data_IF_590230392736
#
_entry.id   IF_590230392736
#
_cell.length_a   1.000
_cell.length_b   1.000
_cell.length_c   1.000
_cell.angle_alpha   90.00
_cell.angle_beta   90.00
_cell.angle_gamma   90.00
#
_symmetry.space_group_name_H-M   'P 1'
#
loop_
_entity.id
_entity.type
_entity.pdbx_description
1 polymer ?
#
# COMPACT_ATOMS: atom_id res chain seq x y z
N UNK A 1 6.72 -2.99 22.18
CA UNK A 1 7.42 -1.82 22.11
C UNK A 1 8.55 -1.93 20.51
N UNK A 2 7.65 -1.78 19.81
CA UNK A 2 8.66 -1.37 18.42
C UNK A 2 9.60 -1.14 18.39
N UNK A 3 10.66 -1.72 17.74
CA UNK A 3 12.20 -1.73 17.86
C UNK A 3 12.84 -0.57 16.89
N UNK A 4 13.70 0.25 17.26
CA UNK A 4 14.33 1.17 16.39
C UNK A 4 15.09 0.25 15.42
N UNK A 5 15.15 0.04 14.33
CA UNK A 5 16.01 -0.55 13.27
C UNK A 5 17.39 0.40 13.27
N UNK A 6 18.66 0.16 13.26
CA UNK A 6 20.04 0.87 13.19
C UNK A 6 20.10 0.48 11.58
N UNK A 7 20.34 1.92 11.34
CA UNK A 7 20.74 2.18 9.99
C UNK A 7 22.30 2.02 9.86
N UNK A 8 23.13 1.35 8.72
CA UNK A 8 23.97 1.07 8.24
C UNK A 8 25.22 1.72 8.77
N UNK A 9 25.22 2.55 8.37
CA UNK A 9 26.23 3.95 8.51
C UNK A 9 24.68 4.88 8.54
N UNK A 10 24.28 5.86 9.25
CA UNK A 10 22.99 6.96 8.96
C UNK A 10 23.78 8.39 9.07
N UNK A 11 24.10 8.54 8.50
CA UNK A 11 23.89 10.55 8.25
C UNK A 11 23.15 10.92 7.83
N UNK A 12 22.22 12.35 8.11
CA UNK A 12 21.37 13.23 6.92
C UNK A 12 21.75 13.97 6.27
N UNK A 13 21.23 13.82 4.84
CA UNK A 13 22.26 14.11 3.52
C UNK A 13 21.09 15.53 3.23
N UNK A 14 19.97 15.94 3.91
CA UNK A 14 19.22 17.07 3.91
C UNK A 14 19.12 17.09 5.73
N UNK A 15 19.13 18.84 5.50
CA UNK A 15 18.70 19.55 6.75
C UNK A 15 17.25 19.11 6.68
N UNK A 16 16.57 19.98 7.72
CA UNK A 16 15.40 19.99 8.08
C UNK A 16 14.50 21.03 7.15
N UNK A 17 15.01 22.05 6.54
CA UNK A 17 14.14 22.81 5.60
C UNK A 17 14.47 21.99 4.12
N UNK A 18 15.48 21.63 3.86
CA UNK A 18 15.44 20.99 2.28
C UNK A 18 14.86 19.75 2.78
N UNK A 19 14.73 18.89 3.64
CA UNK A 19 13.84 17.76 4.08
C UNK A 19 12.57 18.02 3.85
N UNK A 20 11.49 19.15 4.01
CA UNK A 20 10.39 19.87 3.85
C UNK A 20 10.22 20.06 2.98
N UNK A 21 10.94 21.05 2.21
CA UNK A 21 11.13 21.25 0.60
C UNK A 21 10.77 20.09 -0.71
N UNK A 22 11.84 18.96 0.19
CA UNK A 22 12.12 17.63 -0.81
C UNK A 22 10.68 16.34 -0.86
N UNK A 23 10.04 16.89 0.49
CA UNK A 23 9.00 16.23 0.74
C UNK A 23 7.68 16.79 0.08
N UNK A 24 7.98 18.23 -0.62
CA UNK A 24 6.47 18.89 -1.16
C UNK A 24 7.04 18.46 -2.93
N UNK A 25 8.50 18.75 -2.65
CA UNK A 25 8.62 18.36 -4.26
C UNK A 25 7.87 16.47 -4.85
N UNK A 26 8.67 15.65 -4.02
CA UNK A 26 8.32 14.59 -4.26
C UNK A 26 6.80 14.16 -4.53
N UNK A 27 6.32 15.23 -3.16
CA UNK A 27 4.28 14.86 -3.64
C UNK A 27 3.63 15.14 -4.87
N UNK A 28 4.37 16.78 -5.04
CA UNK A 28 4.00 17.23 -6.00
C UNK A 28 4.05 16.71 -7.54
N UNK A 29 5.47 16.37 -7.87
CA UNK A 29 6.13 15.33 -9.09
C UNK A 29 5.16 14.12 -8.97
N UNK A 30 5.29 13.17 -8.30
CA UNK A 30 4.77 11.78 -8.24
C UNK A 30 3.36 11.59 -8.41
N UNK A 31 2.64 12.67 -7.40
CA UNK A 31 1.04 12.45 -8.13
C UNK A 31 0.82 13.17 -9.32
N UNK A 32 1.56 13.90 -9.98
CA UNK A 32 1.20 14.49 -11.33
C UNK A 32 1.60 13.28 -12.08
N UNK A 33 2.74 12.45 -12.18
CA UNK A 33 3.36 11.55 -13.24
C UNK A 33 2.40 10.25 -13.18
N UNK A 34 1.86 9.96 -12.05
CA UNK A 34 1.20 8.82 -11.23
C UNK A 34 -0.37 8.97 -11.97
N UNK A 35 -1.10 10.34 -11.67
CA UNK A 35 -2.32 10.55 -12.53
C UNK A 35 -2.41 10.54 -14.15
N UNK A 36 -1.30 10.86 -14.63
CA UNK A 36 -0.83 10.71 -15.96
C UNK A 36 -0.58 9.31 -16.73
N UNK A 37 0.11 8.69 -15.82
CA UNK A 37 0.39 7.37 -16.12
C UNK A 37 -0.85 6.07 -16.32
N UNK A 38 -1.95 6.76 -15.24
CA UNK A 38 -2.99 5.77 -15.16
C UNK A 38 -4.05 6.51 -15.43
N UNK A 39 -4.18 7.69 -16.18
CA UNK A 39 -5.22 8.53 -16.18
C UNK A 39 -6.48 8.61 -15.17
N UNK A 40 -6.02 9.17 -14.28
CA UNK A 40 -6.47 8.68 -12.80
C UNK A 40 -6.83 10.61 -12.81
N UNK A 41 -8.69 10.72 -12.53
CA UNK A 41 -8.42 12.20 -11.88
C UNK A 41 -8.61 12.48 -10.40
N UNK A 42 -8.25 13.28 -9.59
CA UNK A 42 -8.00 13.54 -8.08
C UNK A 42 -9.81 13.64 -7.78
N UNK A 43 -10.01 13.21 -6.49
CA UNK A 43 -11.39 13.32 -6.12
C UNK A 43 -10.80 13.51 -4.57
N UNK A 44 -12.07 14.53 -3.59
CA UNK A 44 -12.10 14.24 -2.26
C UNK A 44 -12.74 12.87 -1.77
N UNK A 45 -11.64 12.75 -0.97
CA UNK A 45 -12.11 11.50 0.07
C UNK A 45 -12.92 11.77 1.57
N UNK A 46 -13.08 10.71 2.20
CA UNK A 46 -13.76 10.94 3.59
C UNK A 46 -12.18 10.36 5.08
N UNK A 47 -12.42 10.86 5.27
CA UNK A 47 -10.80 10.54 6.66
C UNK A 47 -12.09 9.69 7.55
N UNK A 48 -13.08 9.72 7.39
CA UNK A 48 -14.10 8.80 8.34
C UNK A 48 -15.48 7.85 7.35
N UNK A 49 -15.91 6.97 7.99
CA UNK A 49 -17.07 6.82 7.07
C UNK A 49 -17.90 5.86 8.38
N UNK A 50 -19.66 6.15 8.43
CA UNK A 50 -20.29 4.85 9.16
C UNK A 50 -20.08 3.92 9.29
N UNK A 51 -19.77 3.49 10.38
CA UNK A 51 -19.88 2.19 11.19
C UNK A 51 -20.81 0.86 10.56
N UNK A 52 -20.55 -0.38 10.48
CA UNK A 52 -21.23 -1.44 9.69
C UNK A 52 -21.47 -1.54 8.63
N UNK A 53 -21.14 -0.65 7.41
CA UNK A 53 -21.40 -0.24 5.92
C UNK A 53 -20.44 -1.44 5.17
N UNK A 54 -19.80 -1.87 5.97
CA UNK A 54 -18.55 -2.43 5.30
C UNK A 54 -17.82 -1.96 4.06
N UNK A 55 -17.25 -1.00 4.01
CA UNK A 55 -16.74 0.52 3.59
C UNK A 55 -15.13 -0.06 4.16
N UNK A 56 -15.05 0.55 5.32
CA UNK A 56 -14.09 0.38 6.69
C UNK A 56 -13.16 -0.53 6.12
N UNK A 57 -12.38 -0.86 5.71
CA UNK A 57 -10.93 -2.29 5.70
C UNK A 57 -11.19 -2.27 7.14
N UNK A 58 -11.03 -3.52 7.54
CA UNK A 58 -10.13 -4.09 8.83
C UNK A 58 -8.71 -4.72 9.54
N UNK A 59 -8.00 -4.86 7.83
CA UNK A 59 -6.66 -4.77 7.64
C UNK A 59 -6.93 -6.70 7.90
N UNK A 60 -6.12 -7.19 9.01
CA UNK A 60 -5.87 -8.58 9.23
C UNK A 60 -7.26 -8.89 9.56
N UNK A 61 -7.95 -8.01 10.31
CA UNK A 61 -9.59 -8.52 10.97
C UNK A 61 -9.21 -8.88 12.77
N UNK A 62 -8.48 -7.86 12.94
CA UNK A 62 -8.01 -7.82 14.39
C UNK A 62 -7.73 -5.87 14.88
N UNK A 63 -7.56 -5.60 13.99
CA UNK A 63 -7.23 -4.18 14.31
C UNK A 63 -8.34 -2.91 14.45
N UNK A 64 -8.19 -2.79 15.30
CA UNK A 64 -9.49 -1.61 16.16
C UNK A 64 -9.54 -0.20 15.10
N UNK A 65 -10.42 0.07 14.65
CA UNK A 65 -10.75 1.12 14.26
C UNK A 65 -11.00 2.32 15.39
N UNK A 66 -10.34 3.51 15.31
CA UNK A 66 -10.83 4.66 15.93
C UNK A 66 -12.07 5.30 15.61
N UNK A 67 -13.10 4.63 16.55
CA UNK A 67 -14.39 5.59 16.58
C UNK A 67 -15.06 6.59 17.02
N UNK A 68 -16.24 7.06 16.90
CA UNK A 68 -16.69 8.28 17.92
C UNK A 68 -17.95 8.27 17.30
N UNK A 69 -19.07 8.83 18.49
CA UNK A 69 -20.30 9.06 17.79
C UNK A 69 -21.10 10.26 17.41
N UNK A 70 -21.92 10.52 16.26
CA UNK A 70 -22.26 11.56 15.72
C UNK A 70 -23.73 12.53 16.17
N UNK A 71 -23.52 13.24 17.12
CA UNK A 71 -24.51 13.70 17.65
C UNK A 71 -25.85 14.17 16.69
N UNK A 72 -25.54 14.59 15.40
CA UNK A 72 -26.77 15.01 15.05
C UNK A 72 -27.35 13.76 13.78
N UNK A 73 -26.86 12.48 14.20
CA UNK A 73 -26.90 11.33 13.51
C UNK A 73 -28.13 10.36 14.76
N UNK A 74 -28.50 10.86 16.02
CA UNK A 74 -28.71 10.32 16.74
C UNK A 74 -27.18 9.34 17.15
N UNK A 75 -26.31 9.56 17.48
CA UNK A 75 -25.33 9.05 18.12
C UNK A 75 -24.65 7.44 17.41
N UNK A 76 -25.15 7.56 16.26
CA UNK A 76 -24.51 7.07 15.39
C UNK A 76 -22.74 6.43 15.48
N UNK A 77 -22.24 5.46 15.26
CA UNK A 77 -20.77 5.26 15.24
C UNK A 77 -20.11 5.40 13.89
N UNK A 78 -19.41 6.74 13.93
CA UNK A 78 -18.51 6.39 12.72
C UNK A 78 -16.58 6.17 12.98
N UNK A 79 -16.14 5.87 11.92
CA UNK A 79 -14.50 5.00 12.16
C UNK A 79 -13.97 6.03 11.53
N UNK A 80 -13.01 6.41 11.82
CA UNK A 80 -11.62 6.52 11.40
C UNK A 80 -10.89 5.55 9.73
N UNK A 81 -10.91 5.40 8.95
CA UNK A 81 -10.69 5.09 7.87
C UNK A 81 -9.49 4.44 7.77
N UNK A 82 -9.38 2.99 7.82
CA UNK A 82 -7.87 2.02 7.53
C UNK A 82 -7.38 1.95 6.30
N UNK A 83 -8.53 1.76 5.00
CA UNK A 83 -8.18 1.53 3.51
C UNK A 83 -9.46 2.97 2.98
N UNK A 84 -9.28 2.79 1.86
CA UNK A 84 -10.12 3.63 1.02
C UNK A 84 -10.54 2.72 -0.39
N UNK A 85 -10.07 1.29 -0.13
CA UNK A 85 -9.63 0.53 -1.37
C UNK A 85 -11.61 0.05 -1.71
N UNK A 86 -12.63 -0.13 -0.78
CA UNK A 86 -14.20 0.13 -0.80
C UNK A 86 -14.31 1.10 -1.31
N UNK A 87 -14.54 2.19 -0.32
CA UNK A 87 -14.94 3.22 -0.83
C UNK A 87 -14.45 4.29 -2.20
N UNK A 88 -13.49 4.14 -2.73
CA UNK A 88 -13.28 4.20 -4.22
C UNK A 88 -13.86 3.28 -5.24
N UNK A 89 -13.87 2.29 -5.29
CA UNK A 89 -14.97 1.30 -5.96
C UNK A 89 -16.24 1.82 -5.67
N UNK A 90 -16.94 1.85 -4.85
CA UNK A 90 -18.26 2.98 -4.77
C UNK A 90 -18.70 4.26 -5.25
N UNK A 91 -16.98 4.96 -5.42
CA UNK A 91 -16.73 6.22 -6.24
C UNK A 91 -16.92 6.11 -7.41
N UNK A 92 -16.04 5.20 -7.80
CA UNK A 92 -16.15 4.88 -9.40
C UNK A 92 -17.41 5.06 -10.41
N UNK A 93 -18.08 3.80 -9.51
CA UNK A 93 -19.61 3.81 -10.35
C UNK A 93 -20.26 4.78 -9.90
N UNK A 94 -20.16 5.66 -8.79
CA UNK A 94 -20.78 6.80 -8.55
C UNK A 94 -20.80 8.28 -9.82
N UNK A 95 -19.64 8.08 -9.60
CA UNK A 95 -18.75 8.98 -11.00
C UNK A 95 -18.85 8.89 -11.90
N UNK A 96 -19.41 7.78 -12.41
CA UNK A 96 -19.28 7.21 -13.83
C UNK A 96 -18.07 7.17 -14.62
N UNK A 97 -17.30 6.40 -14.03
CA UNK A 97 -16.08 6.52 -14.80
C UNK A 97 -16.09 5.03 -15.10
N UNK A 98 -15.22 5.59 -16.60
CA UNK A 98 -15.27 4.79 -17.68
C UNK A 98 -14.21 3.78 -18.20
N UNK A 99 -14.47 2.66 -18.53
CA UNK A 99 -13.09 2.11 -18.34
C UNK A 99 -11.68 2.39 -19.09
N UNK A 100 -10.67 2.48 -18.73
CA UNK A 100 -9.05 2.84 -18.98
C UNK A 100 -9.06 4.29 -17.92
N UNK A 101 -10.08 4.77 -17.05
CA UNK A 101 -9.77 6.08 -16.48
C UNK A 101 -10.38 5.16 -15.01
N UNK A 102 -9.38 6.26 -14.09
CA UNK A 102 -10.11 6.10 -12.83
C UNK A 102 -9.50 7.42 -11.90
N UNK A 103 -9.80 7.26 -10.61
CA UNK A 103 -9.72 8.41 -9.08
C UNK A 103 -8.76 8.28 -8.87
N UNK A 104 -7.79 9.16 -7.77
CA UNK A 104 -7.17 8.64 -6.79
C UNK A 104 -7.51 9.92 -5.66
N UNK A 105 -6.72 9.55 -4.26
CA UNK A 105 -7.09 10.76 -3.54
C UNK A 105 -6.02 10.77 -2.43
N UNK A 106 -5.73 11.85 -1.77
CA UNK A 106 -4.53 11.91 -0.59
C UNK A 106 -5.58 11.22 0.34
N UNK A 107 -5.53 10.00 0.75
CA UNK A 107 -5.97 9.15 2.23
C UNK A 107 -5.06 9.54 3.21
N UNK A 108 -5.52 9.57 4.33
CA UNK A 108 -5.35 9.79 5.64
C UNK A 108 -5.97 8.83 6.57
N UNK A 109 -4.93 8.15 7.08
CA UNK A 109 -5.69 6.78 8.25
C UNK A 109 -5.14 6.77 9.02
N UNK A 110 -5.62 6.31 10.68
CA UNK A 110 -4.83 6.02 11.96
C UNK A 110 -5.23 4.92 12.02
N UNK A 111 -4.20 3.91 12.23
CA UNK A 111 -3.95 2.70 12.98
C UNK A 111 -3.18 2.09 14.17
N UNK A 112 -4.53 2.62 14.76
CA UNK A 112 -4.44 2.62 17.08
C UNK A 112 -3.53 1.50 17.27
N UNK A 113 -3.47 0.45 16.34
CA UNK A 113 -3.25 -1.07 17.20
C UNK A 113 -1.38 -1.36 16.27
N UNK A 114 -1.03 -0.14 15.43
CA UNK A 114 0.43 -0.28 14.65
C UNK A 114 1.84 -0.58 15.79
N UNK A 115 2.09 -1.12 15.35
CA UNK A 115 3.82 -1.31 16.06
C UNK A 115 4.76 -0.19 15.32
N UNK A 116 5.14 0.12 16.06
CA UNK A 116 5.89 1.79 16.03
C UNK A 116 7.69 1.13 15.02
N UNK A 117 7.91 1.13 14.44
CA UNK A 117 8.77 0.71 14.09
C UNK A 117 9.71 2.50 12.96
N UNK A 118 10.96 2.05 12.22
CA UNK A 118 10.97 3.02 11.20
C UNK A 118 10.26 3.16 9.95
N UNK A 119 9.03 2.38 10.15
CA UNK A 119 8.83 2.53 8.83
C UNK A 119 7.70 2.92 8.74
N UNK A 120 6.89 1.44 10.41
CA UNK A 120 5.71 1.84 10.81
C UNK A 120 4.97 3.12 11.57
N UNK A 121 4.14 3.92 11.32
CA UNK A 121 3.72 5.26 12.06
C UNK A 121 2.32 4.52 12.78
N UNK A 122 1.59 5.32 14.02
CA UNK A 122 -0.17 5.42 13.82
C UNK A 122 -1.11 6.32 12.57
N UNK A 123 0.15 7.18 12.31
CA UNK A 123 -0.91 7.69 11.05
C UNK A 123 -0.34 6.90 9.64
N UNK A 124 -1.03 6.95 8.80
CA UNK A 124 -0.77 6.78 7.45
C UNK A 124 -1.50 7.45 6.30
N UNK A 125 -0.55 8.02 5.49
CA UNK A 125 -1.10 8.76 4.21
C UNK A 125 -0.45 8.10 2.69
N UNK A 126 -1.56 7.98 2.42
CA UNK A 126 -1.30 7.19 0.98
C UNK A 126 -1.75 7.95 -0.17
N UNK A 127 -1.17 8.06 -1.69
CA UNK A 127 -2.35 8.01 -2.83
C UNK A 127 -2.62 6.87 -3.54
N UNK A 128 -3.83 6.86 -2.88
CA UNK A 128 -4.74 6.00 -2.97
C UNK A 128 -5.60 5.88 -4.23
N UNK A 129 -5.65 5.31 -5.21
CA UNK A 129 -6.02 5.40 -6.41
C UNK A 129 -6.32 3.94 -6.87
N UNK A 130 -7.72 3.80 -7.68
CA UNK A 130 -8.50 3.16 -8.46
C UNK A 130 -9.28 3.65 -9.69
N UNK A 131 -8.52 2.40 -11.00
CA UNK A 131 -9.21 2.90 -12.28
C UNK A 131 -10.44 1.55 -12.74
N UNK A 132 -11.13 2.10 -13.12
CA UNK A 132 -12.28 1.03 -14.18
C UNK A 132 -11.24 -0.02 -15.24
N UNK A 133 -11.69 -1.24 -15.07
CA UNK A 133 -10.88 -2.10 -16.30
C UNK A 133 -12.20 -2.76 -16.97
N UNK A 134 -11.72 -3.44 -17.89
CA UNK A 134 -12.93 -4.40 -18.81
C UNK A 134 -12.50 -5.93 -17.75
N UNK A 135 -13.28 -6.87 -18.76
CA UNK A 135 -13.48 -7.74 -18.29
C UNK A 135 -12.24 -8.79 -18.78
N UNK A 136 -11.57 -8.52 -19.78
CA UNK A 136 -10.64 -9.07 -20.25
C UNK A 136 -9.01 -8.49 -19.94
N UNK A 137 -9.65 -7.46 -18.77
CA UNK A 137 -7.93 -7.00 -18.45
C UNK A 137 -7.92 -7.72 -17.20
N UNK A 138 -8.45 -8.43 -16.55
CA UNK A 138 -8.22 -9.77 -15.52
C UNK A 138 -7.52 -10.31 -15.65
N UNK A 139 -5.93 -10.03 -16.08
CA UNK A 139 -4.66 -10.88 -16.26
C UNK A 139 -3.75 -10.82 -15.36
N UNK A 140 -3.31 -11.95 -15.54
CA UNK A 140 -1.41 -11.28 -14.64
C UNK A 140 -0.70 -10.61 -15.54
N UNK A 141 -1.06 -10.51 -16.89
CA UNK A 141 0.00 -9.45 -18.14
C UNK A 141 -0.61 -7.95 -17.95
N UNK A 142 -1.94 -7.69 -17.52
CA UNK A 142 -2.34 -6.57 -17.17
C UNK A 142 -2.07 -6.00 -15.83
N UNK A 143 -2.29 -6.80 -14.82
CA UNK A 143 -1.70 -6.08 -13.62
C UNK A 143 -0.04 -5.77 -13.81
N UNK A 144 0.79 -6.52 -14.52
CA UNK A 144 2.31 -6.59 -14.54
C UNK A 144 2.91 -5.31 -15.47
N UNK A 145 1.63 -4.62 -16.26
CA UNK A 145 1.71 -3.44 -17.07
C UNK A 145 1.73 -2.40 -16.11
N UNK A 146 0.26 -2.49 -15.16
CA UNK A 146 0.19 -1.20 -14.60
C UNK A 146 1.40 -1.29 -13.27
N UNK A 147 1.84 -2.54 -13.12
CA UNK A 147 2.98 -2.17 -11.80
C UNK A 147 4.58 -1.89 -12.26
N UNK A 148 4.68 -1.54 -13.67
CA UNK A 148 5.70 -1.25 -14.94
C UNK A 148 5.52 0.24 -14.77
N UNK A 149 4.44 0.85 -14.80
CA UNK A 149 4.13 2.15 -15.37
C UNK A 149 4.20 2.97 -14.04
N UNK A 150 3.52 2.28 -12.70
CA UNK A 150 3.93 2.91 -11.21
C UNK A 150 5.38 2.99 -10.84
N UNK A 151 6.22 2.22 -11.02
CA UNK A 151 7.44 2.02 -11.89
C UNK A 151 8.57 2.83 -11.76
N UNK A 152 8.03 3.01 -12.92
CA UNK A 152 8.12 3.95 -13.82
C UNK A 152 8.01 5.15 -13.35
N UNK A 153 7.00 5.87 -13.14
CA UNK A 153 6.63 6.87 -12.25
C UNK A 153 7.44 7.17 -10.90
N UNK A 154 7.50 6.33 -10.03
CA UNK A 154 8.75 6.09 -8.93
C UNK A 154 10.21 6.48 -9.48
N UNK A 155 10.87 5.87 -10.36
CA UNK A 155 12.00 6.23 -11.20
C UNK A 155 11.98 7.18 -11.33
N UNK A 156 11.28 8.18 -12.55
CA UNK A 156 11.34 9.51 -12.99
C UNK A 156 11.70 10.58 -11.33
N UNK A 157 10.86 10.48 -10.36
CA UNK A 157 11.07 10.82 -9.31
C UNK A 157 11.55 11.06 -8.57
N UNK A 158 12.46 9.63 -8.39
CA UNK A 158 14.11 9.57 -7.73
C UNK A 158 14.80 10.23 -8.58
N UNK A 159 14.84 10.73 -10.05
CA UNK A 159 15.87 10.68 -11.08
C UNK A 159 15.47 12.91 -10.35
N UNK A 160 14.58 12.85 -10.57
CA UNK A 160 14.25 14.82 -10.12
C UNK A 160 14.81 14.76 -8.88
N UNK A 161 14.85 13.86 -7.79
CA UNK A 161 15.17 14.09 -6.25
C UNK A 161 16.90 14.42 -6.33
N UNK A 162 17.22 13.26 -7.44
CA UNK A 162 18.85 13.20 -6.83
C UNK A 162 19.51 14.22 -7.88
N UNK A 163 18.99 14.78 -8.65
CA UNK A 163 19.14 16.32 -9.57
C UNK A 163 18.98 17.68 -9.03
N UNK A 164 17.67 17.29 -8.29
CA UNK A 164 17.52 18.14 -7.31
C UNK A 164 18.78 19.15 -5.97
N UNK A 165 18.83 17.61 -5.81
CA UNK A 165 20.02 17.33 -4.37
C UNK A 165 20.75 16.27 -4.49
N UNK A 166 22.24 16.85 -5.08
CA UNK A 166 22.92 16.03 -5.65
C UNK A 166 23.81 14.95 -5.28
N UNK A 167 23.68 15.47 -3.70
CA UNK A 167 24.26 14.39 -2.77
C UNK A 167 23.31 13.28 -2.24
N UNK A 168 22.24 13.20 -2.70
CA UNK A 168 21.61 11.85 -2.96
C UNK A 168 22.14 11.69 -4.22
N UNK A 169 22.00 9.81 -4.24
CA UNK A 169 22.39 9.09 -5.11
C UNK A 169 21.19 8.20 -5.55
N UNK A 170 20.59 8.05 -6.96
CA UNK A 170 20.00 6.63 -7.27
C UNK A 170 20.18 5.37 -6.89
N UNK A 171 19.63 4.58 -6.57
CA UNK A 171 19.70 2.98 -6.34
C UNK A 171 19.09 2.45 -6.98
N UNK A 172 17.63 2.93 -7.29
CA UNK A 172 16.79 2.28 -8.01
C UNK A 172 16.76 1.39 -9.02
N UNK A 173 16.71 -0.22 -9.37
CA UNK A 173 17.12 -0.67 -10.71
C UNK A 173 16.20 -0.47 -12.22
N UNK A 174 17.27 -0.03 -13.39
CA UNK A 174 16.19 0.09 -14.56
C UNK A 174 14.77 -0.49 -14.79
N UNK A 175 14.64 -1.24 -13.54
CA UNK A 175 13.54 -2.60 -14.58
C UNK A 175 12.57 -3.33 -12.79
N UNK A 176 12.00 -3.37 -12.32
CA UNK A 176 11.10 -3.98 -11.43
C UNK A 176 11.12 -5.60 -11.63
N UNK A 177 11.53 -6.76 -10.87
CA UNK A 177 11.68 -7.77 -10.84
C UNK A 177 10.37 -8.52 -10.55
N UNK A 178 9.43 -9.43 -10.96
CA UNK A 178 8.18 -10.09 -10.42
C UNK A 178 8.77 -11.62 -10.19
N UNK A 179 8.11 -11.99 -9.30
CA UNK A 179 8.21 -13.07 -8.67
C UNK A 179 6.63 -13.06 -8.09
N UNK A 180 6.04 -14.74 -7.92
CA UNK A 180 5.32 -15.21 -7.32
C UNK A 180 5.50 -15.63 -6.12
N UNK A 181 4.79 -15.07 -4.85
CA UNK A 181 5.13 -15.85 -3.17
C UNK A 181 5.53 -17.20 -3.62
N UNK A 182 4.76 -18.06 -3.85
CA UNK A 182 4.74 -19.59 -4.29
C UNK A 182 6.95 -19.68 -4.55
N UNK A 183 6.78 -19.21 -5.48
CA UNK A 183 8.28 -19.56 -6.14
C UNK A 183 9.22 -18.70 -4.68
N UNK A 184 9.08 -18.01 -3.97
CA UNK A 184 9.41 -17.44 -2.65
C UNK A 184 9.71 -18.50 -1.91
N UNK A 185 8.47 -19.08 -1.61
CA UNK A 185 8.90 -20.48 -0.64
C UNK A 185 9.88 -21.57 -0.97
N UNK A 186 10.09 -22.01 -2.69
CA UNK A 186 10.81 -23.15 -3.26
C UNK A 186 12.21 -22.43 -3.26
N UNK A 187 12.55 -20.91 -3.75
CA UNK A 187 14.14 -20.40 -3.74
C UNK A 187 14.38 -20.33 -1.96
N UNK A 188 13.65 -20.22 -1.08
CA UNK A 188 14.03 -19.93 -0.18
C UNK A 188 13.29 -20.61 1.19
N UNK A 189 13.60 -21.84 1.42
CA UNK A 189 12.80 -22.77 1.87
C UNK A 189 13.62 -22.29 3.72
N UNK A 190 12.19 -22.82 4.27
CA UNK A 190 12.63 -22.35 5.55
C UNK A 190 12.71 -20.55 6.64
N UNK A 191 12.94 -20.22 5.33
CA UNK A 191 12.81 -18.50 5.50
C UNK A 191 11.32 -17.80 5.68
N UNK A 192 11.04 -17.38 6.50
CA UNK A 192 10.30 -16.37 7.24
C UNK A 192 9.81 -15.43 5.91
N UNK A 193 8.47 -15.36 5.60
CA UNK A 193 8.23 -14.04 4.34
C UNK A 193 9.14 -13.04 4.50
N UNK A 194 9.19 -12.11 5.72
CA UNK A 194 9.87 -10.88 5.58
C UNK A 194 11.58 -11.46 5.01
N UNK A 195 12.00 -12.41 5.46
CA UNK A 195 13.45 -12.82 5.15
C UNK A 195 13.69 -13.08 3.15
N UNK A 196 12.17 -13.95 3.58
CA UNK A 196 11.98 -13.92 1.50
C UNK A 196 12.36 -12.79 0.74
N UNK A 197 11.54 -11.35 1.59
CA UNK A 197 11.27 -10.36 0.64
C UNK A 197 12.55 -9.29 0.53
N UNK A 198 13.46 -9.58 1.89
CA UNK A 198 15.07 -9.49 2.25
C UNK A 198 15.55 -9.83 0.97
N UNK A 199 15.72 -11.04 1.14
CA UNK A 199 16.78 -11.88 0.27
C UNK A 199 16.39 -11.87 -1.33
N UNK A 200 15.64 -11.39 -1.83
CA UNK A 200 14.79 -11.05 -3.03
C UNK A 200 15.22 -9.80 -3.95
N UNK A 201 14.57 -8.63 -2.47
CA UNK A 201 15.14 -7.16 -2.76
C UNK A 201 16.43 -7.26 -3.05
N UNK A 202 17.70 -7.68 -2.05
CA UNK A 202 18.77 -7.85 -2.05
C UNK A 202 19.76 -7.88 -3.59
N UNK A 203 18.85 -9.10 -3.88
CA UNK A 203 18.84 -9.68 -5.12
C UNK A 203 18.82 -8.79 -6.38
N UNK A 204 17.87 -7.96 -6.36
CA UNK A 204 17.26 -7.37 -7.84
C UNK A 204 16.89 -5.98 -7.70
N UNK A 205 17.24 -5.50 -6.36
CA UNK A 205 16.81 -3.78 -5.91
C UNK A 205 15.21 -3.33 -5.78
N UNK A 206 14.29 -4.06 -7.16
CA UNK A 206 13.21 -3.76 -6.67
C UNK A 206 12.22 -4.94 -7.51
N UNK A 207 10.95 -5.39 -6.84
CA UNK A 207 10.61 -6.63 -6.51
C UNK A 207 9.03 -6.44 -6.35
N UNK A 208 8.11 -6.59 -7.58
CA UNK A 208 6.76 -7.42 -7.12
C UNK A 208 6.71 -8.38 -6.95
N UNK A 209 5.77 -8.50 -5.60
CA UNK A 209 5.55 -10.18 -5.01
C UNK A 209 4.15 -10.13 -5.70
N UNK A 210 4.28 -11.33 -6.36
CA UNK A 210 2.67 -11.58 -6.34
C UNK A 210 1.98 -12.54 -5.80
N UNK A 211 0.75 -12.68 -5.61
CA UNK A 211 -0.23 -13.70 -4.75
C UNK A 211 -0.15 -13.51 -3.49
N UNK A 212 -0.45 -12.65 -2.70
CA UNK A 212 -1.00 -12.23 -1.65
C UNK A 212 -1.58 -12.37 -0.77
N UNK A 213 -2.48 -13.20 0.48
CA UNK A 213 -3.31 -12.74 0.91
C UNK A 213 -3.77 -14.68 1.18
N UNK A 214 -3.77 -15.37 0.10
CA UNK A 214 -4.03 -16.97 0.04
C UNK A 214 -2.29 -17.76 0.76
N UNK A 215 -3.25 -18.67 1.15
CA UNK A 215 -2.06 -20.31 1.81
C UNK A 215 -1.24 -20.82 0.74
N UNK A 216 -0.05 -20.54 0.90
CA UNK A 216 1.25 -21.32 0.16
C UNK A 216 1.31 -22.58 -0.12
N UNK A 217 2.34 -23.16 -0.48
CA UNK A 217 2.25 -24.64 -0.74
C UNK A 217 3.06 -25.08 0.63
N UNK A 218 3.76 -23.83 1.83
CA UNK A 218 4.13 -24.21 3.19
C UNK A 218 2.70 -24.54 4.18
N UNK A 219 1.27 -24.05 3.93
CA UNK A 219 0.31 -23.56 4.62
C UNK A 219 0.25 -22.72 5.19
N UNK A 220 1.19 -21.85 4.66
CA UNK A 220 0.97 -20.10 5.76
C UNK A 220 0.83 -19.69 4.55
N UNK A 221 0.23 -18.26 4.99
CA UNK A 221 0.15 -16.89 3.78
C UNK A 221 2.02 -16.53 4.11
N UNK A 222 1.75 -15.55 3.21
CA UNK A 222 2.97 -14.43 2.76
C UNK A 222 3.16 -13.55 3.81
N UNK A 223 1.68 -12.99 3.28
CA UNK A 223 1.13 -11.33 4.13
C UNK A 223 -0.20 -11.79 4.40
N UNK A 224 -0.77 -10.94 5.07
CA UNK A 224 -2.36 -10.76 5.35
C UNK A 224 -3.07 -9.88 3.86
N UNK A 225 -4.24 -10.72 4.00
CA UNK A 225 -5.13 -9.24 3.12
C UNK A 225 -6.59 -9.82 3.08
N UNK A 226 -7.54 -8.70 3.14
CA UNK A 226 -8.73 -8.64 3.81
C UNK A 226 -9.47 -9.50 2.33
N UNK A 227 -10.68 -10.41 2.48
CA UNK A 227 -11.00 -10.95 1.81
C UNK A 227 -12.06 -10.29 0.91
N UNK A 228 -12.15 -8.95 0.90
CA UNK A 228 -13.67 -8.09 -0.12
C UNK A 228 -13.09 -6.96 -0.63
N UNK A 229 -11.51 -6.90 -1.33
CA UNK A 229 -11.20 -6.20 -2.30
C UNK A 229 -9.81 -6.45 -3.16
N UNK A 230 -8.73 -6.86 -2.80
CA UNK A 230 -7.63 -7.68 -3.81
C UNK A 230 -8.21 -9.08 -3.96
N UNK A 231 -7.74 -9.66 -5.55
CA UNK A 231 -8.20 -10.90 -5.72
C UNK A 231 -7.10 -12.03 -5.62
N UNK A 232 -7.12 -12.45 -4.45
CA UNK A 232 -5.88 -13.44 -4.33
C UNK A 232 -6.05 -14.27 -4.03
N UNK A 233 -7.20 -14.93 -4.71
CA UNK A 233 -7.80 -16.39 -5.11
C UNK A 233 -7.92 -17.03 -6.48
N UNK A 234 -8.53 -16.09 -7.64
CA UNK A 234 -8.30 -16.09 -9.35
C UNK A 234 -7.18 -17.16 -9.30
N UNK A 235 -6.73 -18.12 -10.05
CA UNK A 235 -5.92 -18.88 -10.94
C UNK A 235 -5.39 -18.15 -12.08
N UNK A 236 -4.20 -17.71 -12.29
CA UNK A 236 -4.02 -17.02 -13.13
C UNK A 236 -3.26 -17.57 -14.56
N UNK A 237 -3.24 -17.41 -15.47
CA UNK A 237 -2.80 -17.89 -16.62
C UNK A 237 -1.46 -18.55 -16.70
N UNK A 238 -0.32 -18.42 -15.35
CA UNK A 238 1.05 -19.05 -15.21
C UNK A 238 0.37 -20.47 -14.16
N UNK A 239 -0.95 -20.56 -14.04
CA UNK A 239 -1.23 -21.71 -12.78
C UNK A 239 -1.35 -21.40 -11.49
N UNK A 240 -0.99 -20.56 -10.88
CA UNK A 240 -1.11 -19.99 -9.62
C UNK A 240 -2.01 -18.93 -9.54
N UNK A 241 -2.25 -18.93 -7.88
CA UNK A 241 -3.54 -18.28 -7.48
C UNK A 241 -3.09 -16.47 -7.31
N UNK A 242 -3.89 -15.51 -7.60
CA UNK A 242 -3.53 -14.27 -6.81
C UNK A 242 -3.54 -13.05 -8.06
N UNK A 243 -3.86 -12.45 -8.18
CA UNK A 243 -3.96 -10.91 -9.60
C UNK A 243 -3.62 -9.84 -8.63
N UNK A 244 -2.92 -9.46 -7.07
CA UNK A 244 -2.39 -8.68 -6.24
C UNK A 244 -0.76 -8.77 -6.23
N UNK A 245 -0.62 -7.69 -5.55
CA UNK A 245 0.98 -8.19 -4.86
C UNK A 245 0.96 -6.73 -4.54
N UNK A 246 2.51 -6.79 -4.20
CA UNK A 246 3.19 -5.62 -3.46
C UNK A 246 4.33 -5.17 -3.90
N UNK A 247 5.13 -3.92 -4.02
CA UNK A 247 5.92 -3.39 -4.38
C UNK A 247 6.92 -3.39 -3.54
N UNK A 248 8.03 -3.61 -3.46
CA UNK A 248 9.33 -3.80 -2.78
C UNK A 248 10.58 -3.57 -3.30
N UNK A 249 11.42 -2.80 -2.27
CA UNK A 249 12.56 -2.38 -2.94
C UNK A 249 13.66 -2.54 -1.95
N UNK A 250 14.76 -3.23 -2.32
CA UNK A 250 16.20 -3.00 -1.04
C UNK A 250 16.03 -1.91 -0.65
N UNK A 251 16.49 -1.45 0.52
CA UNK A 251 16.36 0.14 1.06
C UNK A 251 17.56 -0.10 2.06
N UNK A 252 18.65 0.61 1.06
CA UNK A 252 20.22 0.52 1.58
C UNK A 252 20.25 1.53 2.95
N UNK A 253 19.81 1.87 3.23
CA UNK A 253 19.56 2.96 4.98
C UNK A 253 19.48 2.17 6.00
N UNK A 254 18.75 1.26 5.41
CA UNK A 254 18.48 0.22 6.59
C UNK A 254 18.52 -1.73 6.39
N UNK A 255 19.17 -1.21 5.33
CA UNK A 255 19.59 -3.28 4.92
C UNK A 255 18.36 -3.72 4.79
N UNK A 256 17.39 -3.68 4.35
CA UNK A 256 16.00 -4.44 4.08
C UNK A 256 15.03 -4.03 3.04
N UNK A 257 14.49 -5.34 2.67
CA UNK A 257 13.00 -5.12 2.23
C UNK A 257 12.19 -4.00 2.74
N UNK A 258 11.82 -2.81 1.85
CA UNK A 258 10.66 -1.62 1.86
C UNK A 258 9.87 -2.01 1.17
N UNK A 259 8.61 -1.95 1.49
CA UNK A 259 7.30 -1.83 0.95
C UNK A 259 6.79 -0.33 0.52
N UNK A 260 6.32 0.21 -0.55
CA UNK A 260 6.13 1.21 -1.60
C UNK A 260 4.19 0.98 -1.82
N UNK A 261 4.13 0.05 -2.44
CA UNK A 261 2.65 -0.56 -2.54
C UNK A 261 1.87 -1.27 -2.24
N UNK A 262 0.74 -1.37 -1.77
CA UNK A 262 0.23 -2.87 -2.22
C UNK A 262 -1.34 -2.54 -3.61
N UNK A 263 -1.36 -3.62 -3.77
CA UNK A 263 -1.95 -3.37 -5.46
C UNK A 263 -2.64 -4.52 -5.79
N UNK A 264 -3.83 -4.62 -6.37
CA UNK A 264 -4.16 -5.66 -7.18
C UNK A 264 -5.41 -5.78 -7.64
N UNK A 265 -6.14 -6.22 -9.05
CA UNK A 265 -7.47 -6.41 -9.68
C UNK A 265 -7.89 -6.60 -8.07
N UNK A 266 -9.39 -6.26 -8.60
CA UNK A 266 -9.88 -6.31 -7.17
C UNK A 266 -11.03 -7.75 -7.29
N UNK A 267 -11.34 -7.98 -6.83
CA UNK A 267 -12.42 -9.05 -6.43
C UNK A 267 -14.02 -8.78 -7.01
N UNK A 268 -14.06 -9.81 -7.89
CA UNK A 268 -15.49 -10.09 -8.67
C UNK A 268 -16.27 -10.82 -8.11
N UNK A 269 -17.83 -10.54 -8.14
CA UNK A 269 -18.52 -11.64 -7.40
C UNK A 269 -18.05 -12.88 -7.17
N UNK A 270 -17.37 -13.71 -8.16
CA UNK A 270 -16.93 -15.13 -8.16
C UNK A 270 -15.76 -15.53 -6.96
N UNK A 271 -14.82 -14.53 -7.45
CA UNK A 271 -13.89 -14.30 -5.67
C UNK A 271 -13.76 -13.93 -4.87
N UNK A 272 -15.16 -12.92 -4.78
CA UNK A 272 -15.51 -12.45 -3.39
C UNK A 272 -16.24 -13.30 -2.40
N UNK A 273 -17.56 -13.88 -3.16
CA UNK A 273 -17.76 -15.14 -2.62
C UNK A 273 -16.84 -16.53 -1.79
N UNK A 274 -15.86 -16.67 -2.77
CA UNK A 274 -14.88 -17.51 -2.31
C UNK A 274 -13.76 -17.03 -1.62
N UNK A 275 -13.40 -15.94 -1.49
CA UNK A 275 -12.80 -15.32 -0.53
C UNK A 275 -13.24 -14.70 0.90
N UNK A 276 -14.42 -14.60 1.04
CA UNK A 276 -15.21 -14.79 2.17
C UNK A 276 -15.34 -15.98 2.89
N UNK A 277 -15.81 -17.23 2.03
CA UNK A 277 -15.61 -18.72 2.54
C UNK A 277 -14.49 -19.19 2.71
N UNK A 278 -13.32 -18.63 2.49
CA UNK A 278 -11.80 -19.10 2.56
C UNK A 278 -11.18 -18.87 3.92
N UNK A 279 -12.08 -17.63 4.50
CA UNK A 279 -12.02 -16.77 5.66
C UNK A 279 -13.17 -16.80 6.24
N UNK A 280 -13.76 -17.62 6.25
CA UNK A 280 -15.15 -17.68 7.21
C UNK A 280 -16.09 -16.65 7.37
N UNK A 281 -16.11 -15.12 6.51
CA UNK A 281 -16.66 -14.55 7.00
C UNK A 281 -17.53 -13.56 5.98
N UNK A 282 -18.76 -15.14 5.57
CA UNK A 282 -19.36 -15.04 4.48
C UNK A 282 -21.02 -13.87 4.78
N UNK A 283 -20.81 -13.79 6.53
CA UNK A 283 -21.76 -12.76 7.35
C UNK A 283 -21.69 -11.55 6.36
N UNK A 284 -20.44 -11.28 6.05
CA UNK A 284 -19.89 -9.99 5.01
C UNK A 284 -20.75 -9.73 3.65
N UNK A 285 -21.59 -10.69 3.37
CA UNK A 285 -22.70 -10.39 2.38
C UNK A 285 -23.43 -10.00 2.36
N UNK A 286 -23.82 -9.77 3.79
CA UNK A 286 -25.24 -8.74 3.95
C UNK A 286 -25.02 -7.24 4.28
N UNK A 287 -23.23 -7.05 3.69
CA UNK A 287 -23.30 -5.24 4.21
C UNK A 287 -23.47 -4.55 3.30
N UNK A 288 -23.32 -3.29 3.00
CA UNK A 288 -24.10 -2.37 1.88
C UNK A 288 -22.85 -2.48 0.55
N UNK A 289 -21.37 -2.45 0.74
CA UNK A 289 -20.21 -2.85 -0.09
C UNK A 289 -20.71 -3.82 -0.57
N UNK A 290 -21.26 -5.13 -0.36
CA UNK A 290 -20.92 -6.36 -0.53
C UNK A 290 -22.22 -6.54 -1.56
N UNK A 291 -22.85 -6.06 -0.52
CA UNK A 291 -24.62 -6.40 -1.67
C UNK A 291 -24.52 -5.52 -3.48
N UNK A 292 -23.90 -4.13 -3.20
CA UNK A 292 -23.53 -3.67 -4.19
C UNK A 292 -22.40 -3.87 -5.02
N UNK A 293 -21.66 -4.94 -5.12
CA UNK A 293 -21.12 -5.75 -5.85
C UNK A 293 -21.41 -7.06 -6.63
N UNK A 294 -22.01 -7.52 -5.15
CA UNK A 294 -23.15 -8.75 -6.19
C UNK A 294 -24.15 -8.43 -6.99
N UNK A 295 -24.96 -7.90 -6.78
CA UNK A 295 -25.96 -7.14 -7.56
C UNK A 295 -25.00 -6.48 -8.88
N UNK A 296 -24.36 -6.36 -9.16
CA UNK A 296 -23.53 -5.81 -10.72
C UNK A 296 -23.53 -4.29 -10.78
N UNK A 297 -23.72 -3.36 -9.35
CA UNK A 297 -23.85 -1.93 -8.94
C UNK A 297 -22.59 -1.07 -9.25
N UNK A 298 -21.00 -2.19 -9.16
CA UNK A 298 -20.07 -1.93 -9.33
C UNK A 298 -19.20 -2.18 -10.26
N UNK A 299 -18.31 -1.66 -10.54
CA UNK A 299 -17.75 -1.59 -12.06
C UNK A 299 -16.13 -2.66 -11.55
N UNK A 300 -15.86 -3.40 -12.34
CA UNK A 300 -14.88 -4.53 -12.39
C UNK A 300 -13.36 -2.99 -12.30
N UNK A 301 -12.32 -3.17 -11.32
CA UNK A 301 -11.36 -2.25 -11.09
C UNK A 301 -9.99 -2.75 -10.49
N UNK A 302 -9.29 -2.30 -11.22
CA UNK A 302 -7.40 -2.46 -10.39
C UNK A 302 -7.32 -1.22 -9.73
N UNK A 303 -6.52 -1.15 -8.64
CA UNK A 303 -6.34 -0.26 -7.32
C UNK A 303 -5.42 -0.77 -6.62
N UNK A 304 -4.80 0.56 -5.66
CA UNK A 304 -3.93 0.59 -4.84
C UNK A 304 -3.34 1.59 -3.77
N UNK A 305 -3.09 1.34 -2.68
CA UNK A 305 -2.31 2.70 -2.19
C UNK A 305 -0.69 2.87 -2.26
N UNK A 306 -0.54 3.81 -2.01
CA UNK A 306 0.96 4.31 -2.61
C UNK A 306 1.67 5.15 -1.34
N UNK A 307 1.87 4.46 -0.12
CA UNK A 307 2.78 5.43 0.74
C UNK A 307 3.66 6.82 0.34
N UNK A 308 2.83 7.75 0.75
CA UNK A 308 3.55 9.25 0.66
C UNK A 308 4.62 9.36 1.67
N UNK A 309 4.54 9.00 2.66
CA UNK A 309 5.49 9.13 3.65
C UNK A 309 6.54 8.05 3.69
N UNK A 310 6.18 7.03 2.91
CA UNK A 310 7.35 6.00 2.68
C UNK A 310 7.95 6.16 1.47
N UNK A 311 7.53 6.78 0.02
CA UNK A 311 8.15 6.86 -0.82
C UNK A 311 8.99 8.00 -0.83
N UNK A 312 8.71 9.13 0.35
CA UNK A 312 9.47 10.55 0.59
C UNK A 312 10.59 10.11 1.42
N UNK A 313 10.45 8.98 2.40
CA UNK A 313 11.76 8.53 3.11
C UNK A 313 12.52 7.80 2.43
N UNK A 314 12.30 7.22 1.19
CA UNK A 314 12.95 6.13 0.81
C UNK A 314 14.11 7.28 -0.64
N UNK A 315 13.30 8.37 -0.53
CA UNK A 315 13.78 9.06 -1.96
C UNK A 315 14.68 10.26 -1.47
N UNK A 316 14.48 10.49 0.21
CA UNK A 316 15.00 11.56 0.58
C UNK A 316 16.58 10.56 1.67
N UNK A 317 16.56 9.32 1.00
CA UNK A 317 17.24 8.75 1.97
C UNK A 317 17.18 8.78 3.33
N UNK A 318 16.12 8.98 4.19
CA UNK A 318 15.42 9.23 5.72
C UNK A 318 15.64 7.88 6.45
N UNK A 319 16.29 7.68 7.84
CA UNK A 319 17.02 6.54 8.61
C UNK A 319 14.95 5.89 9.39
N UNK A 320 14.10 6.81 9.47
CA UNK A 320 12.90 6.68 9.98
C UNK A 320 12.12 7.61 9.35
N UNK A 321 10.32 6.81 9.13
CA UNK A 321 9.55 7.46 9.24
C UNK A 321 8.93 9.00 9.61
N UNK A 322 9.83 8.72 11.30
CA UNK A 322 9.41 10.17 12.12
C UNK A 322 9.90 11.34 11.29
N UNK A 323 10.94 11.12 10.71
CA UNK A 323 11.92 12.40 9.77
C UNK A 323 11.06 13.00 8.88
N UNK A 324 10.01 12.32 7.92
CA UNK A 324 9.06 12.63 7.52
C UNK A 324 7.76 13.15 7.48
N UNK A 325 7.61 12.47 8.58
CA UNK A 325 5.85 13.28 8.76
C UNK A 325 5.73 13.09 10.47
N UNK A 326 5.41 14.21 10.50
CA UNK A 326 4.77 14.35 12.16
C UNK A 326 3.53 12.91 13.13
N UNK A 327 3.95 13.01 14.04
CA UNK A 327 3.20 11.57 14.50
C UNK A 327 3.38 11.71 16.27
N UNK A 328 2.73 10.79 17.02
CA UNK A 328 2.82 10.44 18.67
C UNK A 328 4.32 9.20 18.19
N UNK A 329 5.29 9.52 18.93
CA UNK A 329 6.40 8.77 19.09
C UNK A 329 6.72 8.32 20.44
N UNK A 330 6.94 7.17 20.46
CA UNK A 330 7.34 6.50 22.30
C UNK A 330 8.94 7.80 22.77
N UNK A 331 8.91 8.15 23.97
CA UNK A 331 9.79 8.58 24.16
C UNK A 331 11.42 8.24 24.27
N UNK A 332 11.75 7.12 24.68
CA UNK A 332 12.29 6.04 24.62
C UNK A 332 12.91 6.11 23.13
N UNK A 333 11.87 5.69 21.79
CA UNK A 333 12.36 5.76 20.48
C UNK A 333 12.99 6.64 20.20
N UNK A 334 12.45 8.04 20.48
CA UNK A 334 12.57 9.45 20.16
C UNK A 334 14.19 9.85 20.60
N UNK A 335 14.57 8.94 21.48
CA UNK A 335 16.00 9.44 22.44
C UNK A 335 16.78 8.47 21.46
N UNK A 336 16.28 7.41 21.42
CA UNK A 336 17.30 6.72 20.44
C UNK A 336 17.79 6.78 19.23
N UNK A 337 16.54 7.31 18.41
CA UNK A 337 16.55 7.89 16.88
C UNK A 337 17.41 9.13 17.18
N UNK A 338 17.33 9.59 17.98
CA UNK A 338 18.73 11.24 18.01
C UNK A 338 19.91 11.07 18.24
N UNK A 339 20.03 9.62 19.11
CA UNK A 339 21.45 9.28 19.08
C UNK A 339 22.37 8.46 18.03
N UNK A 340 20.97 8.24 17.04
CA UNK A 340 21.80 7.77 15.48
C UNK A 340 21.13 8.47 14.33
N UNK A 341 21.29 10.01 14.83
CA UNK A 341 21.22 10.77 14.01
C UNK A 341 19.75 11.10 13.62
N UNK A 342 19.03 10.74 13.73
CA UNK A 342 17.46 10.81 12.94
C UNK A 342 16.39 11.57 14.19
N UNK A 343 16.08 13.15 13.56
CA UNK A 343 15.43 13.59 14.30
C UNK A 343 13.90 13.91 13.80
N UNK A 344 13.15 13.09 15.07
CA UNK A 344 11.55 12.58 14.73
C UNK A 344 11.08 14.16 14.47
N UNK A 345 9.91 14.75 14.07
CA UNK A 345 9.33 16.10 13.96
C UNK A 345 7.50 15.28 14.07
#
# INVERSE_FOLDING_TARGET
>A
MGQVIKPVMYEPLLDMKQTEQGIKLIKDFFQQNLSTELRLRRVTAPLFVLKGLGINDDLNGVERAVTFPIKDLGDAQAEVVHSLAKWKRLSLAEYKIEPGYGIYTDMNAIRADEELDNLHSLYVDQWDWEAVIRKEDRTLAFLKNIVERIYAAIRRTEYLTCETYPQIKPFLPEKIHFVHAEELVEMYPGKTPKEREDAICEKYGAVFVIGIGGKLSDGKKHDGRAPDYDDWSTIAEDGRAGLNGDILIWYPVLGRSFELSSMGIRVDKTSLLRQLKLEGKEEREQLYFHQKLLNDELPLSIGGGIGQSRLCMVLLHKGHIGEIQASIWPEDMRQECKKLGMTLI
#
